data_IF_172103455916
#
_entry.id   IF_172103455916
#
_cell.length_a   1.000
_cell.length_b   1.000
_cell.length_c   1.000
_cell.angle_alpha   90.00
_cell.angle_beta   90.00
_cell.angle_gamma   90.00
#
_symmetry.space_group_name_H-M   'P 1'
#
loop_
_entity.id
_entity.type
_entity.pdbx_description
1 polymer ?
#
# COMPACT_ATOMS: atom_id res chain seq x y z
N UNK A 1 -3.43 4.55 -13.29
CA UNK A 1 -3.38 2.60 -12.58
C UNK A 1 -1.66 2.38 -12.08
N UNK A 2 -0.43 3.00 -12.44
CA UNK A 2 0.67 2.72 -12.61
C UNK A 2 1.00 3.28 -10.83
N UNK A 3 0.78 4.46 -11.19
CA UNK A 3 1.16 5.43 -9.97
C UNK A 3 0.61 5.13 -8.11
N UNK A 4 -0.48 4.42 -8.72
CA UNK A 4 -1.04 4.06 -7.22
C UNK A 4 -0.10 2.78 -7.03
N UNK A 5 -0.05 1.59 -7.64
CA UNK A 5 0.61 0.59 -6.94
C UNK A 5 1.85 0.84 -6.74
N UNK A 6 2.66 1.99 -7.18
CA UNK A 6 3.89 2.93 -6.70
C UNK A 6 3.84 3.12 -5.44
N UNK A 7 3.10 4.24 -5.45
CA UNK A 7 2.74 4.69 -4.19
C UNK A 7 2.73 4.00 -2.72
N UNK A 8 1.63 3.14 -2.98
CA UNK A 8 1.34 2.18 -2.14
C UNK A 8 2.71 1.17 -1.76
N UNK A 9 3.21 0.50 -2.93
CA UNK A 9 4.60 -0.02 -2.41
C UNK A 9 5.55 0.49 -1.61
N UNK A 10 5.26 2.03 -1.83
CA UNK A 10 6.30 2.75 -0.83
C UNK A 10 5.83 3.04 -0.16
N UNK A 11 4.01 3.06 0.21
CA UNK A 11 3.47 2.96 1.81
C UNK A 11 3.95 2.08 2.09
N UNK A 12 3.86 0.50 1.76
CA UNK A 12 3.56 -0.41 2.54
C UNK A 12 5.47 -0.70 3.24
N UNK A 13 6.74 -0.19 2.32
CA UNK A 13 7.77 -0.01 2.76
C UNK A 13 8.25 0.95 4.31
N UNK A 14 7.32 1.65 4.29
CA UNK A 14 7.26 2.51 5.50
C UNK A 14 6.61 2.49 6.67
N UNK A 15 5.43 1.17 6.21
CA UNK A 15 4.12 1.27 7.52
C UNK A 15 4.00 -0.03 7.99
N UNK A 16 5.01 -0.81 7.59
CA UNK A 16 5.31 -1.81 8.24
C UNK A 16 4.60 -3.27 7.30
N UNK A 17 5.06 -3.22 5.84
CA UNK A 17 4.36 -3.90 4.81
C UNK A 17 3.17 -4.00 4.22
N UNK A 18 2.83 -4.80 3.36
CA UNK A 18 0.99 -4.86 2.62
C UNK A 18 0.19 -5.09 3.79
N UNK A 19 0.14 -5.90 4.30
CA UNK A 19 -0.53 -5.94 5.58
C UNK A 19 -1.05 -4.95 6.31
N UNK A 20 -0.17 -4.55 7.15
CA UNK A 20 -0.53 -3.47 7.50
C UNK A 20 -1.35 -2.24 6.74
N UNK A 21 -0.33 -1.99 5.58
CA UNK A 21 -1.44 -0.90 4.85
C UNK A 21 -2.56 -1.79 3.97
N UNK A 22 -3.02 -2.19 3.75
CA UNK A 22 -4.48 -3.18 3.39
C UNK A 22 -5.55 -3.13 4.99
N UNK A 23 -4.79 -3.08 6.05
CA UNK A 23 -5.63 -2.97 7.40
C UNK A 23 -6.22 -1.55 7.27
N UNK A 24 -5.01 -0.62 7.07
CA UNK A 24 -5.41 1.05 6.89
C UNK A 24 -6.24 1.47 5.92
N UNK A 25 -5.72 1.11 4.39
CA UNK A 25 -6.61 1.74 3.47
C UNK A 25 -7.31 0.61 2.78
N UNK A 26 -7.72 -0.35 2.80
CA UNK A 26 -8.35 -1.32 2.22
C UNK A 26 -7.70 -2.50 1.26
N UNK A 27 -8.47 -2.95 0.61
CA UNK A 27 -7.55 -3.94 0.02
C UNK A 27 -7.79 -2.68 -1.87
N UNK A 28 -6.25 -3.10 -2.39
CA UNK A 28 -6.17 -2.84 -3.52
C UNK A 28 -7.42 -2.55 -4.76
N UNK A 29 -7.42 -1.59 -5.52
CA UNK A 29 -8.51 -1.12 -6.10
C UNK A 29 -7.62 -1.99 -7.99
#
# INVERSE_FOLDING_TARGET
>A
MMDFQKIRARAAKRKGGEAALASLLGPMP
#
